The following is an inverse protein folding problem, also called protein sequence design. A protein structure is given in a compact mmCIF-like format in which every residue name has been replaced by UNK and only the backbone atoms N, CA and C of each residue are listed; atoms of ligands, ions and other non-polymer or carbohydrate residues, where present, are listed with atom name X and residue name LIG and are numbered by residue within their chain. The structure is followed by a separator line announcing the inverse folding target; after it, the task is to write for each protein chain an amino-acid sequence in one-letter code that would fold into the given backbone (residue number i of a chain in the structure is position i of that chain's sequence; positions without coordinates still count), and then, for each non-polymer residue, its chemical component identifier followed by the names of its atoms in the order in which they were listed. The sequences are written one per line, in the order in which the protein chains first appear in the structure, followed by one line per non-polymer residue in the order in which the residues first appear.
data_IF_305264123028
#
_entry.id   IF_305264123028
#
_cell.length_a   1.000
_cell.length_b   1.000
_cell.length_c   1.000
_cell.angle_alpha   90.00
_cell.angle_beta   90.00
_cell.angle_gamma   90.00
#
_symmetry.space_group_name_H-M   'P 1'
#
loop_
_entity.id
_entity.type
_entity.pdbx_description
1 polymer ?
#
# COMPACT_ATOMS: atom_id res chain seq x y z
N UNK A 1 -10.66 6.47 7.71
CA UNK A 1 -9.34 6.88 6.98
C UNK A 1 -8.56 6.79 8.25
N UNK A 2 -7.48 5.72 7.56
CA UNK A 2 -6.23 4.94 8.37
C UNK A 2 -5.67 6.21 8.79
N UNK A 3 -5.29 5.82 10.58
CA UNK A 3 -4.87 7.02 11.57
C UNK A 3 -3.37 6.72 10.82
N UNK A 4 -2.67 8.00 11.41
CA UNK A 4 -1.82 8.40 10.64
C UNK A 4 -0.86 7.99 11.67
N UNK A 5 0.48 7.52 10.80
CA UNK A 5 1.63 6.83 11.46
C UNK A 5 2.46 7.98 11.73
N UNK A 6 3.06 7.65 13.06
CA UNK A 6 3.75 8.78 14.00
C UNK A 6 5.07 8.77 12.77
N UNK A 7 5.44 7.69 12.36
CA UNK A 7 7.05 7.83 11.58
C UNK A 7 6.88 8.40 10.34
N UNK A 8 6.06 8.45 9.67
CA UNK A 8 5.59 9.38 8.41
C UNK A 8 6.60 10.69 8.10
N UNK A 9 7.86 11.21 8.78
CA UNK A 9 8.25 12.07 8.96
C UNK A 9 9.52 12.33 7.30
N UNK A 10 9.04 12.01 6.41
CA UNK A 10 10.16 12.28 5.36
C UNK A 10 9.74 13.06 4.61
N UNK A 11 8.72 13.74 4.42
CA UNK A 11 8.27 14.75 3.57
C UNK A 11 6.90 15.72 4.90
N UNK A 12 7.93 16.53 5.92
CA UNK A 12 7.46 17.50 6.36
C UNK A 12 7.36 18.73 6.43
N UNK A 13 8.35 19.35 5.32
CA UNK A 13 8.71 20.32 5.11
C UNK A 13 8.08 20.86 3.32
N UNK A 14 8.02 21.89 3.08
CA UNK A 14 7.77 22.67 1.79
C UNK A 14 9.38 22.66 0.66
N UNK A 15 9.10 21.90 -0.37
CA UNK A 15 10.46 21.95 -0.96
C UNK A 15 10.53 23.32 -1.83
N UNK A 16 9.32 24.11 -1.56
CA UNK A 16 9.45 25.59 -2.76
C UNK A 16 10.09 26.27 -1.08
N UNK A 17 9.53 26.28 -0.23
CA UNK A 17 9.92 27.65 0.92
C UNK A 17 10.17 26.74 2.29
N UNK A 18 10.37 25.72 2.36
CA UNK A 18 10.84 24.95 3.43
C UNK A 18 10.07 25.07 4.89
N UNK A 19 8.80 25.74 4.72
CA UNK A 19 7.51 25.94 5.75
C UNK A 19 6.87 24.32 5.97
N UNK A 20 6.55 24.17 7.56
CA UNK A 20 5.84 22.72 7.47
C UNK A 20 4.74 22.65 6.43
N UNK A 21 4.50 21.56 6.24
CA UNK A 21 3.49 20.76 5.52
C UNK A 21 2.43 20.28 6.04
N UNK A 22 1.06 20.86 5.96
CA UNK A 22 -0.01 20.10 5.97
C UNK A 22 -0.26 18.84 5.06
N UNK A 23 -1.17 18.01 5.81
CA UNK A 23 -1.83 16.83 4.94
C UNK A 23 -3.58 17.04 5.38
N UNK A 24 -4.42 16.93 4.54
CA UNK A 24 -5.37 16.54 4.62
C UNK A 24 -5.75 15.34 5.08
N UNK A 25 -5.04 14.28 3.83
CA UNK A 25 -5.04 13.15 4.31
C UNK A 25 -3.13 12.29 4.02
N UNK A 26 -3.10 11.90 5.09
CA UNK A 26 -2.29 10.44 4.57
C UNK A 26 -2.79 9.33 4.17
N UNK A 27 -1.53 8.99 3.64
CA UNK A 27 -2.27 7.13 3.12
C UNK A 27 -1.44 6.11 3.31
N UNK A 28 0.05 5.99 2.77
CA UNK A 28 1.24 5.21 3.37
C UNK A 28 2.93 5.99 3.46
N UNK A 29 3.17 6.05 4.47
CA UNK A 29 4.10 6.59 5.19
C UNK A 29 4.09 8.45 4.68
N UNK A 30 4.63 8.60 4.09
CA UNK A 30 4.85 10.57 3.51
C UNK A 30 3.50 10.89 2.06
N UNK A 31 2.76 9.64 1.95
CA UNK A 31 2.37 9.76 0.85
C UNK A 31 0.57 10.03 0.95
N UNK A 32 0.28 11.48 0.60
CA UNK A 32 -1.22 11.80 0.75
C UNK A 32 -1.39 13.33 0.49
N UNK A 33 -2.00 13.93 0.50
CA UNK A 33 -2.97 15.26 0.10
C UNK A 33 -2.33 16.11 0.87
N UNK A 34 -0.96 16.69 0.62
CA UNK A 34 -0.51 17.36 1.05
C UNK A 34 -0.73 19.35 0.63
N UNK A 35 -0.46 20.52 1.12
CA UNK A 35 -0.32 21.57 1.09
C UNK A 35 0.66 22.48 2.38
N UNK A 36 1.21 23.12 1.43
CA UNK A 36 1.43 24.15 2.01
C UNK A 36 0.57 25.44 2.71
N UNK A 37 0.63 25.86 3.66
CA UNK A 37 -0.16 26.94 4.00
C UNK A 37 0.54 28.50 4.01
N UNK A 38 1.80 28.48 4.22
CA UNK A 38 3.12 29.69 3.49
C UNK A 38 3.01 30.22 2.21
N UNK A 39 3.21 28.92 1.17
CA UNK A 39 3.40 29.45 -0.27
C UNK A 39 2.17 28.91 -1.38
N UNK A 40 1.32 28.86 -0.33
CA UNK A 40 0.28 28.02 -1.65
C UNK A 40 0.57 26.40 -1.95
N UNK A 41 1.90 26.26 -2.21
CA UNK A 41 2.05 24.89 -3.19
C UNK A 41 1.23 23.71 -2.57
N UNK A 42 0.65 22.87 -3.18
CA UNK A 42 0.06 21.87 -3.02
C UNK A 42 0.11 20.58 -3.61
N UNK A 43 -0.30 19.16 -2.91
CA UNK A 43 -0.66 18.04 -4.43
C UNK A 43 -0.97 18.48 -5.82
N UNK A 44 -0.64 18.47 -6.42
CA UNK A 44 -1.13 18.30 -8.46
C UNK A 44 -2.37 17.47 -7.87
N UNK A 45 -3.62 17.63 -8.62
CA UNK A 45 -4.38 17.03 -8.78
C UNK A 45 -4.20 15.96 -10.20
N UNK A 46 -3.95 14.45 -9.91
CA UNK A 46 -3.91 13.52 -10.58
C UNK A 46 -5.02 13.14 -12.02
N UNK A 47 -4.61 13.12 -12.96
CA UNK A 47 -5.74 12.64 -14.29
C UNK A 47 -6.23 11.29 -13.77
N UNK A 48 -5.46 10.13 -13.43
CA UNK A 48 -5.66 9.16 -13.16
C UNK A 48 -5.73 9.11 -11.17
N UNK A 49 -6.69 8.68 -11.14
CA UNK A 49 -6.33 8.44 -9.44
C UNK A 49 -7.28 7.47 -9.02
N UNK A 50 -7.09 6.65 -7.82
CA UNK A 50 -8.31 5.81 -7.52
C UNK A 50 -9.55 6.55 -6.29
N UNK A 51 -10.32 6.38 -6.83
CA UNK A 51 -11.38 7.42 -5.92
C UNK A 51 -11.92 6.45 -5.16
N UNK A 52 -12.03 5.10 -5.32
CA UNK A 52 -12.34 4.71 -4.12
C UNK A 52 -11.43 3.42 -3.56
N UNK A 53 -10.86 3.05 -2.75
CA UNK A 53 -10.35 2.07 -2.21
C UNK A 53 -11.04 1.11 -0.77
N UNK A 54 -11.12 -0.54 -0.76
CA UNK A 54 -11.37 -1.18 0.04
C UNK A 54 -10.49 -2.11 0.20
N UNK A 55 -10.16 -2.31 0.98
CA UNK A 55 -8.80 -3.38 2.61
C UNK A 55 -9.55 -4.43 2.48
N UNK A 56 -9.47 -5.53 2.57
CA UNK A 56 -10.18 -6.69 2.72
C UNK A 56 -8.85 -7.78 3.07
N UNK A 57 -8.36 -6.98 4.40
CA UNK A 57 -7.17 -7.52 5.03
C UNK A 57 -6.69 -8.47 3.78
N UNK A 58 -5.80 -9.70 4.32
CA UNK A 58 -4.86 -10.30 3.52
C UNK A 58 -5.71 -10.81 2.34
N UNK A 59 -7.05 -10.41 1.97
CA UNK A 59 -7.77 -11.28 0.68
C UNK A 59 -7.24 -10.50 -0.63
N UNK A 60 -7.14 -9.35 -0.30
CA UNK A 60 -6.26 -8.27 -1.46
C UNK A 60 -7.40 -6.89 -1.13
N UNK A 61 -7.61 -6.45 -2.06
CA UNK A 61 -8.52 -4.91 -2.52
C UNK A 61 -9.31 -4.92 -3.68
N UNK A 62 -10.01 -3.86 -3.48
CA UNK A 62 -10.97 -3.24 -4.51
C UNK A 62 -10.93 -1.51 -4.22
N UNK A 63 -11.02 -1.63 -5.94
CA UNK A 63 -10.83 0.03 -6.35
C UNK A 63 -11.29 0.35 -7.42
N UNK A 64 -11.72 1.76 -7.31
CA UNK A 64 -12.46 2.09 -8.55
C UNK A 64 -11.34 3.24 -8.92
N UNK A 65 -10.90 3.37 -10.13
CA UNK A 65 -10.21 4.36 -10.91
C UNK A 65 -10.35 5.02 -11.60
N UNK A 66 -10.69 6.58 -11.08
CA UNK A 66 -10.71 7.54 -12.26
C UNK A 66 -9.80 7.69 -13.40
N UNK A 67 -10.21 7.74 -14.78
CA UNK A 67 -9.27 7.82 -15.88
C UNK A 67 -10.08 9.51 -16.87
N UNK A 68 -9.21 9.78 -17.50
CA UNK A 68 -9.94 10.37 -18.30
C UNK A 68 -10.96 9.77 -19.51
N UNK A 69 -10.65 8.27 -19.45
CA UNK A 69 -11.39 7.69 -20.61
C UNK A 69 -12.44 7.06 -19.73
N UNK A 70 -12.89 7.22 -18.49
CA UNK A 70 -13.90 6.71 -17.95
C UNK A 70 -13.45 5.80 -16.32
N UNK A 71 -13.95 4.84 -15.93
CA UNK A 71 -13.74 4.54 -14.53
C UNK A 71 -13.31 3.38 -14.97
N UNK A 72 -12.73 3.01 -13.77
CA UNK A 72 -11.94 1.04 -13.98
C UNK A 72 -11.91 0.90 -12.92
N UNK A 73 -13.38 -0.52 -12.71
CA UNK A 73 -13.63 -0.92 -11.43
C UNK A 73 -12.24 -2.11 -11.80
N UNK A 74 -11.88 -2.86 -10.56
CA UNK A 74 -11.14 -4.23 -10.02
C UNK A 74 -10.90 -4.15 -9.08
N UNK A 75 -11.34 -5.53 -8.75
CA UNK A 75 -10.79 -6.59 -7.52
C UNK A 75 -9.34 -7.38 -8.01
N UNK A 76 -8.39 -6.97 -6.66
CA UNK A 76 -7.35 -7.34 -6.71
C UNK A 76 -7.15 -8.56 -5.86
N UNK A 77 -6.24 -10.05 -5.89
CA UNK A 77 -6.24 -10.58 -4.80
C UNK A 77 -4.46 -10.15 -3.98
N UNK A 78 -4.28 -8.87 -4.45
CA UNK A 78 -3.07 -8.24 -3.85
C UNK A 78 -3.67 -7.38 -2.90
N UNK A 79 -2.72 -7.77 -1.17
CA UNK A 79 -3.10 -7.18 0.36
C UNK A 79 -2.85 -5.78 -0.02
N UNK A 80 -3.09 -4.97 0.62
CA UNK A 80 -2.18 -3.96 1.61
C UNK A 80 -2.64 -2.25 0.11
N UNK A 81 -2.35 -1.12 1.28
CA UNK A 81 -2.90 -0.17 0.28
C UNK A 81 -2.17 0.09 -0.51
N UNK A 82 -0.79 -0.01 -0.32
CA UNK A 82 0.23 0.11 -1.51
C UNK A 82 -0.08 -0.79 -3.10
N UNK A 83 -0.94 -1.70 -3.05
CA UNK A 83 -1.22 -1.89 -4.28
C UNK A 83 -1.89 -1.29 -5.27
N UNK A 84 -3.01 -0.78 -4.30
CA UNK A 84 -3.93 0.57 -4.54
C UNK A 84 -3.45 1.40 -5.76
N UNK A 85 -2.01 1.96 -4.96
CA UNK A 85 -0.88 2.83 -5.50
C UNK A 85 -0.38 2.33 -7.14
N UNK A 86 0.05 0.64 -7.03
CA UNK A 86 0.69 0.00 -8.03
C UNK A 86 -0.37 -0.03 -8.98
N UNK A 87 -1.74 -0.35 -8.87
CA UNK A 87 -2.98 -0.23 -9.95
C UNK A 87 -2.70 0.75 -10.56
N UNK A 88 -3.05 1.99 -10.09
CA UNK A 88 -3.64 3.24 -10.52
C UNK A 88 -2.67 3.85 -11.34
N UNK A 89 -1.20 3.75 -10.53
CA UNK A 89 0.35 3.71 -11.70
C UNK A 89 -0.15 2.91 -13.02
N UNK A 90 0.34 1.93 -12.69
CA UNK A 90 -0.30 1.10 -13.98
C UNK A 90 -1.11 0.87 -14.67
N UNK A 91 -1.99 2.08 -14.32
CA UNK A 91 -3.42 2.49 -15.22
C UNK A 91 -2.80 3.33 -15.68
N UNK A 92 -2.02 4.33 -14.96
CA UNK A 92 -1.66 5.61 -16.18
C UNK A 92 -0.99 5.40 -16.77
N UNK A 93 -0.33 4.67 -16.70
CA UNK A 93 1.27 3.98 -17.30
C UNK A 93 0.65 3.68 -18.89
N UNK A 94 -0.37 2.46 -19.02
CA UNK A 94 -0.77 1.91 -19.79
C UNK A 94 -1.69 2.67 -20.62
N UNK A 95 -2.24 3.84 -20.45
CA UNK A 95 -3.17 4.52 -20.57
C UNK A 95 -2.33 5.84 -21.48
N UNK A 96 -1.08 6.50 -20.86
CA UNK A 96 -0.21 6.80 -21.40
C UNK A 96 0.46 6.36 -22.27
N UNK A 97 0.66 4.79 -22.89
CA UNK A 97 1.22 4.09 -23.38
C UNK A 97 0.38 4.12 -24.74
N UNK A 98 -1.23 4.71 -24.45
CA UNK A 98 -2.09 4.27 -25.78
C UNK A 98 -2.99 2.88 -25.71
N UNK A 99 -2.44 1.82 -24.70
CA UNK A 99 -3.62 0.67 -24.52
C UNK A 99 -4.65 1.50 -23.67
N UNK A 100 -6.01 0.54 -24.31
CA UNK A 100 -7.08 1.08 -23.98
C UNK A 100 -7.86 0.66 -22.97
N UNK A 101 -8.82 1.40 -22.25
CA UNK A 101 -9.23 1.07 -20.88
C UNK A 101 -9.63 -0.33 -21.11
N UNK A 102 -10.15 -1.04 -22.09
CA UNK A 102 -10.75 -2.27 -21.88
C UNK A 102 -9.86 -3.18 -21.96
N UNK A 103 -8.40 -3.19 -22.21
CA UNK A 103 -7.15 -3.77 -21.93
C UNK A 103 -6.65 -3.95 -20.40
N UNK A 104 -6.86 -2.60 -20.13
CA UNK A 104 -6.38 -2.20 -18.27
C UNK A 104 -7.49 -3.03 -17.43
N UNK A 105 -8.64 -2.54 -17.52
CA UNK A 105 -9.45 -3.78 -16.70
C UNK A 105 -9.60 -5.22 -17.15
N UNK A 106 -8.69 -5.53 -18.56
CA UNK A 106 -8.37 -7.21 -18.49
C UNK A 106 -7.21 -7.30 -17.75
N UNK A 107 -6.49 -6.95 -17.90
CA UNK A 107 -5.13 -6.97 -17.36
C UNK A 107 -5.46 -6.44 -15.25
N UNK A 108 -6.02 -5.68 -15.37
CA UNK A 108 -6.09 -5.97 -13.81
C UNK A 108 -7.34 -6.95 -13.04
N UNK A 109 -7.94 -7.63 -13.68
CA UNK A 109 -8.95 -8.40 -13.64
C UNK A 109 -8.26 -9.99 -13.38
N UNK A 110 -7.02 -10.43 -14.68
CA UNK A 110 -6.26 -11.07 -14.35
C UNK A 110 -4.60 -11.31 -13.67
N UNK A 111 -4.56 -10.24 -12.72
CA UNK A 111 -3.69 -9.69 -12.19
C UNK A 111 -3.67 -10.84 -10.79
N UNK A 112 -2.43 -11.37 -10.58
CA UNK A 112 -2.12 -12.47 -9.82
C UNK A 112 -1.09 -11.99 -8.78
N UNK A 113 -1.15 -13.21 -7.20
CA UNK A 113 0.00 -12.24 -6.29
C UNK A 113 1.32 -13.51 -7.24
N UNK A 114 2.81 -12.91 -6.59
CA UNK A 114 3.46 -13.69 -6.66
C UNK A 114 4.69 -13.13 -6.30
N UNK A 115 5.67 -13.96 -5.46
CA UNK A 115 6.94 -13.90 -4.89
C UNK A 115 6.93 -13.68 -3.44
N UNK A 116 5.74 -13.82 -3.31
CA UNK A 116 5.72 -13.73 -1.66
C UNK A 116 4.73 -12.19 -1.09
N UNK A 117 4.09 -11.47 -2.12
CA UNK A 117 3.63 -10.26 -2.07
C UNK A 117 2.19 -10.89 -2.22
N UNK A 118 1.78 -11.28 -0.82
CA UNK A 118 0.32 -11.44 -1.15
C UNK A 118 -0.04 -12.84 -1.38
N UNK A 119 0.70 -13.75 -1.89
CA UNK A 119 0.61 -15.00 -2.59
C UNK A 119 0.14 -15.91 -1.40
N UNK A 120 -0.95 -16.98 -2.05
CA UNK A 120 -1.20 -17.61 -0.92
C UNK A 120 -0.89 -19.29 -1.72
N UNK A 121 -0.68 -20.39 0.00
CA UNK A 121 -0.52 -21.97 -0.48
C UNK A 121 -0.70 -22.86 0.17
N UNK A 122 -1.41 -23.69 0.19
CA UNK A 122 -2.20 -24.62 0.60
C UNK A 122 -0.86 -25.82 0.75
N UNK A 123 -0.83 -25.68 1.69
CA UNK A 123 0.26 -27.04 3.06
C UNK A 123 -0.82 -27.88 3.79
N UNK A 124 -0.31 -28.92 3.36
CA UNK A 124 -1.02 -29.88 4.39
C UNK A 124 -2.58 -29.20 4.82
N UNK A 125 -3.20 -28.82 3.78
CA UNK A 125 -4.82 -28.52 4.39
C UNK A 125 -5.19 -27.33 5.02
N UNK A 126 -3.68 -26.65 5.10
CA UNK A 126 -3.83 -25.18 5.92
C UNK A 126 -3.34 -24.02 4.78
N UNK A 127 -3.63 -23.04 4.77
CA UNK A 127 -3.79 -21.90 4.16
C UNK A 127 -2.82 -20.92 4.66
N UNK A 128 -1.42 -20.36 3.89
CA UNK A 128 -0.50 -20.02 4.24
C UNK A 128 -0.30 -18.92 3.44
N UNK A 129 -0.60 -17.49 3.83
CA UNK A 129 -0.33 -15.89 3.18
C UNK A 129 1.03 -15.46 3.62
N UNK A 130 1.38 -15.66 2.19
CA UNK A 130 3.21 -14.94 1.97
C UNK A 130 3.06 -13.74 1.90
N UNK A 131 3.15 -12.83 2.73
CA UNK A 131 3.86 -11.34 3.11
C UNK A 131 4.82 -10.79 2.98
N UNK A 132 5.66 -10.10 1.87
CA UNK A 132 7.12 -9.74 1.63
C UNK A 132 7.11 -8.26 2.89
N UNK A 133 8.34 -7.89 3.29
CA UNK A 133 8.44 -7.14 3.50
C UNK A 133 10.03 -6.57 3.59
N UNK A 134 10.54 -5.30 3.46
CA UNK A 134 12.09 -5.22 3.32
C UNK A 134 12.54 -3.54 3.80
N UNK A 135 11.32 -3.05 4.08
CA UNK A 135 11.88 -1.68 5.64
C UNK A 135 10.57 -1.56 6.10
N UNK A 136 10.66 -0.55 7.02
CA UNK A 136 9.40 -0.27 8.26
C UNK A 136 8.05 -0.13 7.50
N UNK A 137 8.31 1.16 6.17
CA UNK A 137 7.05 0.76 5.59
C UNK A 137 6.27 0.62 5.05
N UNK A 138 6.63 -1.09 4.18
CA UNK A 138 5.60 -2.27 3.97
C UNK A 138 6.03 -2.99 5.08
N UNK A 139 6.53 -2.95 6.02
CA UNK A 139 6.21 -3.93 7.59
C UNK A 139 5.02 -3.44 8.17
N UNK A 140 5.08 -2.44 7.97
CA UNK A 140 3.73 -1.17 8.92
C UNK A 140 2.42 -1.66 7.96
N UNK A 141 2.28 -1.22 6.76
CA UNK A 141 1.30 -1.96 5.95
C UNK A 141 0.95 -3.75 5.68
N UNK A 142 2.07 -4.25 5.99
CA UNK A 142 1.80 -5.71 6.38
C UNK A 142 0.74 -5.81 7.88
N UNK A 143 1.42 -4.61 8.77
CA UNK A 143 0.67 -5.24 10.04
C UNK A 143 -0.90 -4.63 10.06
N UNK A 144 -0.80 -3.50 9.18
CA UNK A 144 -2.36 -3.01 9.15
C UNK A 144 -3.06 -3.88 7.77
N UNK A 145 -2.90 -4.52 7.08
CA UNK A 145 -3.15 -5.61 6.56
C UNK A 145 -3.93 -6.95 7.43
N UNK A 146 -3.12 -7.19 7.91
CA UNK A 146 -3.15 -8.35 9.16
C UNK A 146 -4.35 -7.97 10.07
N UNK A 147 -4.38 -6.63 10.36
CA UNK A 147 -5.12 -6.39 11.43
C UNK A 147 -6.53 -5.77 10.96
N UNK A 148 -6.39 -5.86 9.64
CA UNK A 148 -8.10 -5.88 8.86
C UNK A 148 -8.59 -7.36 8.69
N UNK A 149 -7.76 -8.84 9.00
CA UNK A 149 -8.63 -10.10 8.87
C UNK A 149 -9.49 -10.27 9.86
N UNK A 150 -10.89 -10.96 9.30
CA UNK A 150 -11.57 -10.79 11.06
C UNK A 150 -11.44 -11.39 11.87
N UNK A 151 -10.22 -12.58 12.01
CA UNK A 151 -9.89 -13.32 12.84
C UNK A 151 -8.48 -12.87 12.90
N UNK A 152 -7.83 -13.25 14.40
CA UNK A 152 -6.44 -13.38 14.17
C UNK A 152 -5.59 -14.33 13.58
N UNK A 153 -4.62 -14.12 12.85
CA UNK A 153 -3.89 -15.64 12.36
C UNK A 153 -2.93 -15.62 13.10
N UNK A 154 -2.40 -16.84 12.73
CA UNK A 154 -0.89 -17.51 13.23
C UNK A 154 -0.02 -16.90 12.31
N UNK A 155 0.91 -15.66 13.22
CA UNK A 155 1.57 -15.13 12.64
C UNK A 155 3.38 -15.59 12.87
N UNK A 156 3.58 -16.19 11.94
CA UNK A 156 5.62 -16.11 11.67
C UNK A 156 6.17 -15.21 10.99
N UNK A 157 7.33 -14.48 11.70
CA UNK A 157 7.94 -13.41 11.24
C UNK A 157 9.45 -13.77 11.05
N UNK A 158 9.91 -14.16 9.86
CA UNK A 158 10.92 -14.55 9.68
C UNK A 158 12.14 -13.54 8.97
N UNK A 159 13.11 -12.80 10.06
CA UNK A 159 13.83 -11.87 9.16
C UNK A 159 15.42 -12.99 9.17
N UNK A 160 16.06 -12.03 7.67
CA UNK A 160 17.18 -12.74 7.10
C UNK A 160 17.68 -11.70 7.03
N UNK A 161 19.29 -11.50 7.44
CA UNK A 161 20.01 -10.87 7.40
C UNK A 161 21.15 -10.87 6.49
N UNK A 162 21.08 -11.81 5.80
CA UNK A 162 21.87 -12.31 4.28
C UNK A 162 21.91 -10.99 3.72
N UNK A 163 22.90 -10.73 2.53
CA UNK A 163 23.14 -9.71 1.66
C UNK A 163 22.19 -9.84 0.44
N UNK A 164 20.78 -10.58 0.20
CA UNK A 164 20.02 -10.49 -0.85
C UNK A 164 19.06 -9.74 -0.17
N UNK A 165 18.78 -9.58 1.06
CA UNK A 165 17.26 -8.84 2.28
C UNK A 165 18.00 -7.82 2.60
N UNK A 166 19.64 -7.39 2.50
CA UNK A 166 20.13 -6.43 3.12
C UNK A 166 20.70 -6.98 4.39
N UNK A 167 22.23 -6.81 5.34
CA UNK A 167 22.68 -6.89 6.34
C UNK A 167 22.25 -6.42 7.58
N UNK A 168 21.67 -4.97 7.48
CA UNK A 168 21.02 -3.67 8.21
C UNK A 168 19.80 -4.04 8.27
N UNK A 169 19.51 -5.37 9.82
CA UNK A 169 18.05 -4.87 10.29
C UNK A 169 17.47 -4.11 10.94
N UNK A 170 18.19 -3.47 11.60
CA UNK A 170 17.49 -1.88 12.31
C UNK A 170 16.66 -1.80 12.50
N UNK A 171 16.62 -1.55 10.91
CA UNK A 171 14.75 -1.19 10.13
C UNK A 171 13.81 -1.59 11.30
N UNK A 172 13.78 -2.97 11.42
CA UNK A 172 12.90 -3.60 12.50
C UNK A 172 12.62 -3.01 13.69
N UNK A 173 13.17 -2.11 14.22
CA UNK A 173 12.85 -1.61 15.44
C UNK A 173 11.82 -0.07 15.13
N UNK A 174 12.06 -0.10 13.93
CA UNK A 174 10.75 1.15 13.46
C UNK A 174 9.13 0.25 13.44
N UNK A 175 8.93 -0.85 12.94
CA UNK A 175 7.68 -1.19 13.34
C UNK A 175 7.29 -1.00 14.23
N UNK A 176 5.83 -0.74 14.32
CA UNK A 176 4.44 -0.91 15.25
C UNK A 176 3.63 -2.14 14.87
N UNK A 177 4.48 -3.13 15.87
CA UNK A 177 4.41 -4.54 15.84
C UNK A 177 2.77 -4.37 17.37
N UNK A 178 3.14 -3.41 18.03
CA UNK A 178 2.51 -3.32 19.64
C UNK A 178 0.97 -4.05 19.05
N UNK A 179 0.27 -3.03 18.28
CA UNK A 179 -1.52 -3.43 17.91
C UNK A 179 -1.37 -5.10 17.37
N UNK A 180 -0.30 -6.45 16.67
CA UNK A 180 -0.92 -7.17 16.80
C UNK A 180 -0.91 -8.00 17.88
N UNK A 181 -0.08 -7.71 19.01
CA UNK A 181 -0.38 -7.96 20.49
C UNK A 181 -1.82 -7.91 21.39
N UNK A 182 -2.10 -6.85 20.77
CA UNK A 182 -3.98 -6.74 21.66
C UNK A 182 -4.51 -7.09 20.86
N UNK A 183 -4.52 -7.84 20.09
CA UNK A 183 -5.59 -8.95 18.76
C UNK A 183 -4.98 -9.82 19.81
N UNK A 184 -4.41 -10.52 19.34
CA UNK A 184 -3.81 -11.50 20.30
C UNK A 184 -4.15 -12.55 21.73
N UNK A 185 -4.57 -11.14 22.06
CA UNK A 185 -4.95 -11.54 23.96
C UNK A 185 -6.63 -11.59 23.62
#
# INVERSE_FOLDING_TARGET
ALPALPHAADSTRCRACEAPLGYDLVTIGHLGHWRCDACGARRPEPDVRATRVELHGSRGIALTIATPQGEVEASLPLPGLHNAYNATAATAAALAMGIGIEDVRRGLATTTAAFGRGERVVLDGRELVLLLAKNPTGANETVRTVLLDPAPPHLLIALNDRTADGQDVSWIWDVDYEPLLERAA
#
